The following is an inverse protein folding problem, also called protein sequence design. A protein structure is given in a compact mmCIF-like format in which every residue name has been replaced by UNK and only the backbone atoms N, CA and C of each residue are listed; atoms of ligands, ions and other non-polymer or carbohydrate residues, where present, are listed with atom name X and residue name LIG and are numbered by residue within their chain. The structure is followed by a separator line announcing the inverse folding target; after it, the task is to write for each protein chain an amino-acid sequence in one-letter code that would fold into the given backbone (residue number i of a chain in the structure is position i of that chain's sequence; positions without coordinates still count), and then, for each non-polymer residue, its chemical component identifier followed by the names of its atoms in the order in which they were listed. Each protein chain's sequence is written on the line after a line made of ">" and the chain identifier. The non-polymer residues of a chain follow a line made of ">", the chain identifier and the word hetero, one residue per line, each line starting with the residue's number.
data_IF_530201003332
#
_entry.id   IF_530201003332
#
_cell.length_a   1.000
_cell.length_b   1.000
_cell.length_c   1.000
_cell.angle_alpha   90.00
_cell.angle_beta   90.00
_cell.angle_gamma   90.00
#
_symmetry.space_group_name_H-M   'P 1'
#
loop_
_entity.id
_entity.type
_entity.pdbx_description
1 polymer ?
#
# COMPACT_ATOMS: atom_id res chain seq x y z
N UNK A 1 24.15 16.98 19.04
CA UNK A 1 22.50 17.08 18.61
C UNK A 1 21.61 16.25 19.16
N UNK A 2 20.68 15.95 20.21
CA UNK A 2 19.95 15.07 20.54
C UNK A 2 19.01 14.39 19.30
N UNK A 3 19.42 12.94 19.05
CA UNK A 3 18.44 12.24 18.46
C UNK A 3 17.21 12.24 19.22
N UNK A 4 15.97 12.00 17.98
CA UNK A 4 14.62 12.28 18.37
C UNK A 4 14.31 11.07 18.76
N UNK A 5 13.87 10.66 20.17
CA UNK A 5 13.19 9.07 20.80
C UNK A 5 12.40 8.27 19.78
N UNK A 6 12.78 7.38 19.22
CA UNK A 6 11.84 6.58 18.48
C UNK A 6 10.55 6.67 18.47
N UNK A 7 9.96 6.43 19.53
CA UNK A 7 8.81 6.39 20.63
C UNK A 7 7.91 7.52 20.48
N UNK A 8 9.01 8.80 20.58
CA UNK A 8 8.45 10.03 20.37
C UNK A 8 7.89 10.12 18.97
N UNK A 9 8.84 9.71 17.76
CA UNK A 9 8.20 9.73 16.48
C UNK A 9 7.61 9.55 15.75
N UNK A 10 7.25 7.91 16.49
CA UNK A 10 6.39 7.21 16.23
C UNK A 10 4.91 7.72 16.35
N UNK A 11 4.97 8.17 17.70
CA UNK A 11 4.05 9.13 18.04
C UNK A 11 3.25 9.95 17.46
N UNK A 12 4.35 10.80 16.78
CA UNK A 12 4.21 12.25 16.26
C UNK A 12 3.63 11.84 14.56
N UNK A 13 4.39 10.58 14.39
CA UNK A 13 3.68 10.15 12.89
C UNK A 13 2.87 9.85 12.68
N UNK A 14 2.18 9.24 14.26
CA UNK A 14 0.89 8.45 13.93
C UNK A 14 -0.34 9.84 13.63
N UNK A 15 -0.01 11.00 13.93
CA UNK A 15 -0.82 11.85 13.82
C UNK A 15 -1.14 12.09 12.03
N UNK A 16 -0.87 11.91 11.25
CA UNK A 16 -0.96 12.10 10.04
C UNK A 16 -1.17 10.68 9.38
N UNK A 17 -3.18 11.18 9.01
CA UNK A 17 -4.13 10.12 9.13
C UNK A 17 -3.46 9.89 7.31
N UNK A 18 -3.63 8.48 7.06
CA UNK A 18 -3.48 8.05 5.89
C UNK A 18 -4.94 7.09 5.43
N UNK A 19 -5.16 6.50 3.81
CA UNK A 19 -5.13 5.37 3.59
C UNK A 19 -4.62 4.22 3.68
N UNK A 20 -5.06 2.98 3.65
CA UNK A 20 -4.63 1.71 3.50
C UNK A 20 -4.38 1.19 2.84
N UNK A 21 -3.38 0.38 2.38
CA UNK A 21 -3.54 0.17 0.71
C UNK A 21 -2.87 -1.29 1.03
N UNK A 22 -2.49 -2.50 -0.05
CA UNK A 22 -2.18 -3.67 -0.40
C UNK A 22 -1.06 -3.61 -1.18
N UNK A 23 -0.14 -3.46 -1.25
CA UNK A 23 1.09 -4.13 -2.41
C UNK A 23 1.08 -5.52 -2.68
N UNK A 24 0.76 -5.63 -3.50
CA UNK A 24 0.50 -6.77 -4.53
C UNK A 24 1.43 -7.00 -5.99
N UNK A 25 2.48 -8.46 -5.62
CA UNK A 25 3.17 -8.79 -6.51
C UNK A 25 2.95 -10.58 -6.94
N UNK A 26 3.59 -10.84 -7.38
CA UNK A 26 3.83 -12.14 -7.65
C UNK A 26 5.22 -12.48 -7.71
N UNK A 27 5.84 -13.68 -6.92
CA UNK A 27 7.19 -14.04 -6.52
C UNK A 27 7.57 -15.09 -7.89
N UNK A 28 8.58 -15.95 -7.37
CA UNK A 28 9.06 -16.33 -8.67
C UNK A 28 8.82 -17.78 -9.25
N UNK A 29 7.35 -18.10 -8.44
CA UNK A 29 6.72 -19.56 -8.43
C UNK A 29 5.65 -18.90 -9.12
N UNK A 30 5.14 -18.00 -9.80
CA UNK A 30 3.50 -17.09 -9.70
C UNK A 30 2.94 -17.58 -8.55
N UNK A 31 3.72 -17.07 -7.41
CA UNK A 31 2.47 -17.32 -6.09
C UNK A 31 2.23 -15.41 -5.62
N UNK A 32 0.51 -15.47 -5.58
CA UNK A 32 0.60 -13.93 -5.02
C UNK A 32 1.10 -13.99 -3.34
N UNK A 33 1.59 -13.01 -3.31
CA UNK A 33 2.45 -12.18 -2.12
C UNK A 33 1.94 -10.73 -1.87
N UNK A 34 1.58 -10.28 -0.83
CA UNK A 34 1.25 -9.14 -0.62
C UNK A 34 1.58 -8.30 1.28
N UNK A 35 1.74 -7.08 0.65
CA UNK A 35 1.60 -6.56 2.50
C UNK A 35 1.35 -5.33 2.49
N UNK A 36 0.74 -5.21 3.61
CA UNK A 36 -0.33 -4.12 4.39
C UNK A 36 0.63 -2.42 4.34
N UNK A 37 0.41 -1.42 3.81
CA UNK A 37 0.92 -0.51 3.59
C UNK A 37 0.42 0.76 4.01
N UNK A 38 0.79 1.79 4.18
CA UNK A 38 -0.21 3.25 4.35
C UNK A 38 1.72 3.89 3.79
N UNK A 39 2.24 4.06 3.32
CA UNK A 39 3.52 4.65 2.48
C UNK A 39 3.35 4.90 0.68
N UNK A 40 2.10 5.13 0.41
CA UNK A 40 1.72 5.19 -0.67
C UNK A 40 1.36 7.26 -0.98
N UNK A 41 2.28 7.00 -1.82
CA UNK A 41 2.63 8.79 -2.05
C UNK A 41 2.21 8.74 -3.92
N UNK A 42 1.49 9.93 -4.20
CA UNK A 42 1.78 10.21 -5.50
C UNK A 42 2.34 11.62 -6.14
N UNK A 43 3.07 10.98 -6.87
CA UNK A 43 4.78 12.41 -7.41
C UNK A 43 4.00 12.98 -8.14
N UNK A 44 3.81 12.73 -9.88
CA UNK A 44 3.73 13.51 -10.82
C UNK A 44 2.32 12.94 -11.44
N UNK A 45 1.48 13.78 -12.04
CA UNK A 45 0.48 13.29 -13.15
C UNK A 45 0.98 12.68 -14.73
N UNK A 46 2.35 13.55 -14.87
CA UNK A 46 2.63 13.13 -16.11
C UNK A 46 4.04 13.58 -16.32
N UNK A 47 4.53 11.91 -16.27
CA UNK A 47 3.89 11.07 -16.15
C UNK A 47 3.36 10.43 -15.25
N UNK A 48 2.15 9.43 -14.72
CA UNK A 48 1.98 8.86 -13.50
C UNK A 48 2.83 8.60 -12.92
N UNK A 49 2.95 9.41 -11.81
CA UNK A 49 4.62 8.61 -10.83
C UNK A 49 4.18 8.59 -9.33
N UNK A 50 4.12 7.57 -9.20
CA UNK A 50 4.24 6.83 -7.19
C UNK A 50 5.19 6.25 -6.57
N UNK A 51 4.91 6.32 -5.07
CA UNK A 51 6.24 5.93 -4.61
C UNK A 51 5.53 5.46 -2.97
N UNK A 52 5.97 3.93 -3.35
CA UNK A 52 5.80 3.14 -1.88
C UNK A 52 7.22 2.84 -1.38
N UNK A 53 7.28 2.85 0.28
CA UNK A 53 8.29 2.56 1.14
C UNK A 53 7.93 1.04 1.60
N UNK A 54 9.19 0.23 1.24
CA UNK A 54 8.67 -1.21 1.68
C UNK A 54 10.18 -1.67 2.17
N UNK A 55 9.45 -2.17 3.37
CA UNK A 55 10.61 -2.81 4.43
C UNK A 55 10.84 -4.28 3.97
N UNK A 56 11.97 -5.24 3.91
CA UNK A 56 12.70 -6.25 3.90
C UNK A 56 11.52 -7.38 4.06
N UNK A 57 11.49 -8.09 2.73
CA UNK A 57 10.34 -9.71 3.11
C UNK A 57 9.88 -10.12 1.85
N UNK A 58 9.26 -11.04 1.65
CA UNK A 58 8.65 -12.00 0.68
C UNK A 58 8.46 -10.57 -0.50
N UNK A 59 7.04 -9.41 -0.13
CA UNK A 59 6.50 -8.75 -0.95
C UNK A 59 7.82 -7.79 -1.25
N UNK A 60 8.84 -7.27 -1.06
CA UNK A 60 9.70 -6.51 -1.21
C UNK A 60 10.55 -7.34 -2.25
N UNK A 61 11.34 -8.65 -1.98
CA UNK A 61 12.15 -9.72 -2.97
C UNK A 61 11.15 -9.64 -4.32
N UNK A 62 9.90 -9.57 -4.57
CA UNK A 62 8.67 -10.11 -5.47
C UNK A 62 8.84 -8.88 -6.43
N UNK A 63 9.02 -7.94 -5.67
CA UNK A 63 8.98 -6.12 -6.23
C UNK A 63 10.09 -6.26 -6.96
N UNK A 64 11.21 -6.04 -6.32
CA UNK A 64 12.52 -5.93 -6.41
C UNK A 64 13.03 -6.69 -7.71
N UNK A 65 12.58 -8.80 -8.28
CA UNK A 65 12.59 -9.24 -9.17
C UNK A 65 11.96 -8.88 -10.04
N UNK A 66 10.18 -9.04 -9.86
CA UNK A 66 9.78 -8.43 -11.29
C UNK A 66 9.69 -7.51 -11.15
N UNK A 67 10.35 -6.13 -10.72
CA UNK A 67 10.19 -4.53 -11.02
C UNK A 67 8.48 -3.93 -11.49
N UNK A 68 7.60 -5.19 -10.91
CA UNK A 68 6.42 -4.73 -10.81
C UNK A 68 5.47 -4.55 -9.39
N UNK A 69 4.40 -4.16 -8.82
CA UNK A 69 3.87 -4.37 -8.13
C UNK A 69 2.03 -3.52 -8.53
N UNK A 70 1.28 -4.00 -7.99
CA UNK A 70 -0.11 -3.52 -7.49
C UNK A 70 -0.07 -2.42 -6.40
N UNK A 71 -1.27 -1.85 -6.12
CA UNK A 71 -1.55 -0.95 -4.72
C UNK A 71 -2.94 -1.62 -5.06
N UNK A 72 -3.73 -1.78 -4.04
CA UNK A 72 -4.82 -2.20 -3.59
C UNK A 72 -5.39 -1.13 -2.53
N UNK A 73 -5.78 0.02 -2.95
CA UNK A 73 -6.05 0.76 -1.79
C UNK A 73 -7.80 0.10 -1.27
N UNK A 74 -8.01 0.07 0.51
CA UNK A 74 -9.03 -0.75 1.11
C UNK A 74 -10.26 0.30 1.29
N UNK A 75 -10.90 -1.01 1.34
CA UNK A 75 -12.39 0.16 1.43
C UNK A 75 -12.48 -0.38 2.94
N UNK A 76 -13.33 0.45 3.86
CA UNK A 76 -13.88 0.66 4.87
C UNK A 76 -13.86 -0.55 5.82
N UNK A 77 -14.46 -1.29 5.11
CA UNK A 77 -14.55 -2.87 5.39
C UNK A 77 -13.71 -3.98 5.30
N UNK A 78 -12.75 -3.73 4.67
CA UNK A 78 -11.41 -4.46 4.89
C UNK A 78 -10.10 -4.53 5.96
N UNK A 79 -11.20 -3.96 6.93
CA UNK A 79 -9.50 -4.29 8.13
C UNK A 79 -9.46 -5.90 8.07
N UNK A 80 -9.97 -6.45 8.58
CA UNK A 80 -9.37 -8.20 8.31
C UNK A 80 -8.37 -8.52 7.01
N UNK A 81 -8.23 -7.87 6.41
CA UNK A 81 -8.01 -8.09 4.72
C UNK A 81 -6.45 -7.24 4.98
N UNK A 82 -6.50 -5.82 5.44
CA UNK A 82 -5.33 -5.78 5.90
C UNK A 82 -4.50 -6.08 7.16
N UNK A 83 -5.22 -6.88 8.16
CA UNK A 83 -4.47 -7.29 9.12
C UNK A 83 -3.84 -8.67 8.38
N UNK A 84 -4.55 -9.38 7.17
CA UNK A 84 -4.02 -10.58 7.19
C UNK A 84 -2.63 -10.45 6.52
N UNK A 85 -2.59 -9.22 5.26
CA UNK A 85 -1.01 -8.71 4.93
C UNK A 85 -0.69 -8.20 5.87
N UNK A 86 -0.87 -7.63 7.06
CA UNK A 86 0.07 -7.24 7.54
C UNK A 86 1.05 -8.47 9.00
N UNK A 87 0.69 -9.68 8.53
CA UNK A 87 1.12 -11.03 9.55
C UNK A 87 0.61 -11.39 10.45
N UNK A 88 -0.59 -10.66 10.28
CA UNK A 88 -1.88 -11.07 11.92
C UNK A 88 -2.31 -12.73 11.33
N UNK A 89 -3.03 -13.12 12.43
CA UNK A 89 -3.94 -14.77 11.81
C UNK A 89 -4.34 -15.08 10.54
N UNK A 90 -3.78 -15.40 10.03
CA UNK A 90 -4.94 -15.16 8.69
C UNK A 90 -6.21 -15.93 8.97
N UNK A 91 -7.39 -14.69 8.65
CA UNK A 91 -8.84 -15.03 9.38
C UNK A 91 -9.20 -14.53 8.10
N UNK A 92 -9.12 -14.10 6.73
CA UNK A 92 -9.15 -13.86 5.46
C UNK A 92 -8.79 -15.00 4.06
N UNK A 93 -9.55 -15.09 3.43
CA UNK A 93 -9.30 -15.55 2.13
C UNK A 93 -9.66 -14.70 1.19
N UNK A 94 -8.57 -13.88 0.81
CA UNK A 94 -8.68 -12.95 -0.61
C UNK A 94 -8.82 -13.66 -1.68
N UNK A 95 -10.19 -12.68 -2.23
CA UNK A 95 -9.84 -12.67 -3.26
C UNK A 95 -9.42 -12.17 -4.39
N UNK A 96 -8.88 -12.37 -5.75
CA UNK A 96 -8.24 -11.50 -6.63
C UNK A 96 -8.51 -11.84 -7.60
N UNK A 97 -8.23 -10.83 -8.45
CA UNK A 97 -7.96 -11.15 -10.13
C UNK A 97 -6.86 -10.78 -10.67
N UNK A 98 -6.33 -11.04 -11.89
CA UNK A 98 -4.90 -10.31 -12.83
C UNK A 98 -5.26 -9.58 -13.24
N UNK A 99 -4.81 -8.18 -13.26
CA UNK A 99 -5.05 -7.13 -14.05
C UNK A 99 -3.33 -6.69 -14.65
N UNK A 100 -3.19 -6.23 -15.93
CA UNK A 100 -1.26 -6.24 -16.19
C UNK A 100 -0.64 -6.45 -15.55
N UNK A 101 -1.43 -8.61 -15.24
CA UNK A 101 0.00 -9.44 -15.01
C UNK A 101 0.34 -9.55 -13.07
N UNK A 102 -0.83 -8.58 -12.34
CA UNK A 102 -0.60 -8.22 -11.01
C UNK A 102 -1.66 -8.37 -10.91
N UNK A 103 -1.70 -9.16 -9.16
CA UNK A 103 -3.26 -9.38 -8.45
C UNK A 103 -3.77 -8.02 -8.27
N UNK A 104 -4.34 -8.21 -8.34
CA UNK A 104 -5.80 -7.07 -7.87
C UNK A 104 -7.14 -7.43 -6.97
N UNK A 105 -7.11 -6.71 -6.08
CA UNK A 105 -7.84 -7.49 -5.00
C UNK A 105 -9.03 -6.83 -5.06
N UNK A 106 -10.43 -7.90 -4.90
CA UNK A 106 -11.69 -7.80 -5.11
C UNK A 106 -12.05 -6.92 -4.07
N UNK A 107 -12.92 -6.17 -4.90
CA UNK A 107 -13.30 -4.38 -4.08
C UNK A 107 -12.61 -3.70 -3.37
N UNK A 108 -11.21 -3.67 -3.81
CA UNK A 108 -10.81 -2.09 -3.37
C UNK A 108 -11.50 -0.99 -4.35
N UNK A 109 -10.78 -0.06 -3.52
CA UNK A 109 -11.51 1.25 -3.82
C UNK A 109 -10.60 1.93 -4.65
N UNK A 110 -9.55 1.36 -5.32
CA UNK A 110 -8.89 2.04 -6.39
C UNK A 110 -7.47 0.65 -6.64
N UNK A 111 -6.98 0.61 -7.45
CA UNK A 111 -6.45 0.27 -7.87
C UNK A 111 -5.19 0.49 -8.72
N UNK A 112 -4.11 0.34 -8.61
CA UNK A 112 -2.97 0.78 -9.03
C UNK A 112 -1.89 -0.30 -10.19
N UNK A 113 -1.79 -0.29 -11.00
CA UNK A 113 -0.59 -1.31 -11.23
C UNK A 113 0.64 -0.34 -12.24
N UNK A 114 1.92 -0.44 -11.60
CA UNK A 114 2.69 0.04 -11.43
C UNK A 114 4.12 -0.68 -11.79
N UNK A 115 5.21 -0.18 -12.94
CA UNK A 115 6.23 -0.48 -13.48
C UNK A 115 7.25 0.13 -12.69
N UNK A 116 8.61 -0.52 -12.06
CA UNK A 116 9.29 0.26 -10.81
C UNK A 116 10.27 1.28 -12.38
N UNK A 117 10.25 2.76 -12.11
CA UNK A 117 11.33 3.02 -12.54
C UNK A 117 12.64 3.09 -11.83
N UNK A 118 12.78 3.80 -10.40
CA UNK A 118 13.80 3.52 -9.64
C UNK A 118 13.39 3.25 -8.08
N UNK A 119 14.44 2.86 -7.60
CA UNK A 119 14.79 2.26 -6.23
C UNK A 119 15.75 3.12 -5.59
N UNK A 120 15.51 3.55 -4.40
CA UNK A 120 16.58 3.98 -3.59
C UNK A 120 16.33 3.21 -2.36
N UNK A 121 17.64 2.48 -1.44
CA UNK A 121 17.99 2.39 -0.09
C UNK A 121 17.74 3.94 0.67
N UNK A 122 16.81 3.38 1.91
CA UNK A 122 17.21 3.79 2.74
C UNK A 122 17.10 3.28 4.22
N UNK A 123 18.20 3.43 4.51
CA UNK A 123 17.88 1.93 6.14
C UNK A 123 17.89 0.55 5.99
N UNK A 124 16.47 0.43 6.44
CA UNK A 124 15.77 -0.87 6.66
C UNK A 124 14.64 -1.16 5.36
N UNK A 125 14.36 0.34 4.93
CA UNK A 125 13.56 0.23 3.72
C UNK A 125 13.90 0.53 2.08
N UNK A 126 13.05 0.50 1.12
CA UNK A 126 13.54 0.33 -0.30
C UNK A 126 12.16 1.41 -0.58
N UNK A 127 12.38 2.76 -1.17
CA UNK A 127 11.38 3.42 -1.86
C UNK A 127 11.45 2.81 -3.16
N UNK A 128 10.41 2.22 -3.73
CA UNK A 128 9.77 2.39 -5.14
C UNK A 128 9.15 3.22 -5.59
N UNK A 129 9.79 3.87 -6.59
CA UNK A 129 9.51 5.10 -7.78
C UNK A 129 8.85 4.07 -9.05
N UNK A 130 7.42 4.20 -9.38
CA UNK A 130 7.10 3.84 -10.24
C UNK A 130 6.06 4.31 -10.95
N UNK A 131 6.06 4.27 -12.42
CA UNK A 131 5.08 4.48 -13.52
C UNK A 131 3.88 4.26 -13.34
N UNK A 132 2.84 4.44 -13.30
CA UNK A 132 1.38 3.87 -13.34
C UNK A 132 0.88 3.20 -14.87
N UNK A 133 0.85 2.05 -14.81
CA UNK A 133 0.13 1.49 -16.53
C UNK A 133 -1.06 1.57 -16.89
N UNK A 134 -1.96 1.45 -15.69
CA UNK A 134 -3.09 1.12 -15.72
C UNK A 134 -3.86 1.51 -13.91
N UNK A 135 -4.52 2.02 -13.90
CA UNK A 135 -5.42 2.51 -12.86
C UNK A 135 -6.85 2.37 -12.82
N UNK A 136 -7.58 2.20 -11.63
CA UNK A 136 -9.00 2.03 -11.79
C UNK A 136 -9.79 2.46 -10.22
N UNK A 137 -10.58 2.88 -10.09
CA UNK A 137 -11.62 3.19 -8.66
C UNK A 137 -12.69 2.89 -8.44
N UNK A 138 -13.16 3.25 -7.39
CA UNK A 138 -14.89 3.07 -7.52
C UNK A 138 -15.43 3.65 -6.31
N UNK A 139 -16.84 4.43 -6.17
CA UNK A 139 -17.30 5.53 -4.77
C UNK A 139 -17.49 4.60 -3.63
N UNK A 140 -16.35 3.82 -3.70
CA UNK A 140 -16.75 3.31 -2.01
C UNK A 140 -15.60 3.68 -1.09
N UNK A 141 -15.82 3.87 0.36
CA UNK A 141 -15.25 5.06 0.89
C UNK A 141 -14.26 3.67 1.62
N UNK A 142 -13.09 4.48 1.95
CA UNK A 142 -11.87 4.19 2.16
C UNK A 142 -11.82 3.73 3.72
N UNK A 143 -10.91 2.72 3.56
CA UNK A 143 -10.31 2.28 5.44
C UNK A 143 -9.59 3.65 5.72
N UNK A 144 -9.56 4.18 6.99
CA UNK A 144 -8.56 5.14 7.25
C UNK A 144 -8.11 4.72 8.53
N UNK A 145 -6.37 4.94 8.39
CA UNK A 145 -5.88 4.46 9.64
C UNK A 145 -5.29 5.81 10.10
N UNK A 146 -5.41 6.13 11.44
CA UNK A 146 -5.30 7.77 12.07
C UNK A 146 -4.62 6.66 13.58
N UNK A 147 -3.90 8.04 14.39
CA UNK A 147 -3.26 7.27 15.36
C UNK A 147 -3.26 6.09 15.76
N UNK A 148 -2.46 4.72 14.99
CA UNK A 148 -2.83 3.43 15.60
C UNK A 148 -4.02 3.31 15.43
N UNK A 149 -4.57 3.14 14.99
CA UNK A 149 -6.24 2.70 14.94
C UNK A 149 -6.93 2.65 13.44
N UNK A 150 -7.53 2.14 13.26
CA UNK A 150 -8.66 2.00 11.70
C UNK A 150 -9.92 2.74 12.27
N UNK A 151 -9.77 3.35 11.39
CA UNK A 151 -11.51 4.18 11.22
C UNK A 151 -12.32 3.79 9.63
N UNK A 152 -13.43 3.79 10.07
CA UNK A 152 -13.96 4.06 8.56
C UNK A 152 -14.71 5.35 7.54
N UNK A 153 -14.25 5.36 6.67
CA UNK A 153 -14.08 6.39 6.10
C UNK A 153 -13.44 7.58 6.52
N UNK A 154 -13.73 8.85 5.54
CA UNK A 154 -13.17 10.14 6.01
C UNK A 154 -13.27 11.05 6.34
N UNK A 155 -15.41 10.80 6.78
CA UNK A 155 -16.01 11.49 7.13
C UNK A 155 -16.51 12.56 6.38
N UNK A 156 -17.82 13.26 7.03
CA UNK A 156 -18.05 14.38 5.71
C UNK A 156 -17.20 15.32 5.51
N UNK A 157 -17.28 15.94 4.21
CA UNK A 157 -16.44 17.13 3.63
C UNK A 157 -16.56 18.22 4.70
N UNK A 158 -15.58 18.88 4.23
CA UNK A 158 -15.83 20.32 5.02
C UNK A 158 -15.93 21.03 3.94
N UNK A 159 -16.71 22.35 4.31
CA UNK A 159 -17.45 23.20 3.34
C UNK A 159 -16.49 24.33 3.04
N UNK A 160 -16.21 24.86 1.86
CA UNK A 160 -15.29 25.56 1.31
C UNK A 160 -15.92 27.14 1.96
#
# INVERSE_FOLDING_TARGET
>A
MQRVDPLAFRQAASRFATGVAVLTALDSHGEVCGMTANSFVTISLSPPTVLVSVKAGRTHEAMSASGRYGVNVLPEQAKALSRHFAGRPRQAHPDYEIVEGLPRLSNCVAFFACEVTRTIDVSDHTLFIAEVLECDYCDSLPLVFFSSRYHLGPGKPVDH
#
